data_IF_324753519354
#
_entry.id   IF_324753519354
#
_cell.length_a   1.000
_cell.length_b   1.000
_cell.length_c   1.000
_cell.angle_alpha   90.00
_cell.angle_beta   90.00
_cell.angle_gamma   90.00
#
_symmetry.space_group_name_H-M   'P 1'
#
loop_
_entity.id
_entity.type
_entity.pdbx_description
1 polymer ?
#
# COMPACT_ATOMS: atom_id res chain seq x y z
N UNK A 1 23.45 8.37 -14.50
CA UNK A 1 23.83 7.52 -13.40
C UNK A 1 24.63 7.20 -12.41
N UNK A 2 25.59 8.42 -11.92
CA UNK A 2 25.99 8.50 -10.82
C UNK A 2 24.85 8.99 -9.37
N UNK A 3 23.99 9.76 -9.45
CA UNK A 3 22.98 9.85 -8.61
C UNK A 3 22.15 8.88 -8.70
N UNK A 4 22.15 7.89 -9.35
CA UNK A 4 21.37 6.33 -9.51
C UNK A 4 22.42 6.01 -7.87
N UNK A 5 23.51 5.80 -8.16
CA UNK A 5 23.96 5.04 -7.97
C UNK A 5 24.34 5.39 -6.45
N UNK A 6 24.28 6.27 -6.11
CA UNK A 6 24.91 7.23 -5.04
C UNK A 6 22.99 6.97 -3.74
N UNK A 7 21.94 7.05 -4.65
CA UNK A 7 20.78 7.11 -4.02
C UNK A 7 20.38 5.41 -3.52
N UNK A 8 21.14 4.37 -4.23
CA UNK A 8 20.75 3.23 -3.75
C UNK A 8 22.25 2.29 -2.59
N UNK A 9 22.98 3.73 -2.53
CA UNK A 9 23.79 3.40 -1.14
C UNK A 9 23.21 3.90 0.10
N UNK A 10 21.65 4.60 0.14
CA UNK A 10 21.05 4.65 1.61
C UNK A 10 20.27 4.20 1.80
N UNK A 11 20.71 3.49 3.33
CA UNK A 11 19.40 2.83 4.04
C UNK A 11 18.67 3.36 4.31
N UNK A 12 17.14 3.13 3.70
CA UNK A 12 16.09 3.32 3.67
C UNK A 12 15.13 2.59 4.67
N UNK A 13 14.85 2.96 5.82
CA UNK A 13 14.12 2.36 7.00
C UNK A 13 13.09 3.50 7.38
N UNK A 14 11.89 3.32 7.23
CA UNK A 14 11.28 4.42 7.37
C UNK A 14 9.77 3.51 8.51
N UNK A 15 9.96 2.33 9.20
CA UNK A 15 9.23 1.53 9.31
C UNK A 15 7.88 2.29 10.65
N UNK A 16 9.45 2.41 11.43
CA UNK A 16 8.64 3.36 12.58
C UNK A 16 7.64 4.46 12.73
N UNK A 17 8.20 5.53 11.14
CA UNK A 17 7.58 6.56 11.34
C UNK A 17 6.22 6.37 10.72
N UNK A 18 6.06 5.00 9.90
CA UNK A 18 4.70 4.57 8.63
C UNK A 18 3.66 4.13 10.02
N UNK A 19 3.79 3.67 11.64
CA UNK A 19 2.69 3.51 12.72
C UNK A 19 2.18 4.95 12.92
N UNK A 20 3.07 6.14 12.62
CA UNK A 20 2.18 7.49 13.28
C UNK A 20 1.35 8.28 12.26
N UNK A 21 1.48 7.73 10.98
CA UNK A 21 0.65 8.04 10.04
C UNK A 21 -0.64 8.77 10.15
N UNK A 22 -1.38 9.56 10.96
CA UNK A 22 -2.31 10.25 11.24
C UNK A 22 -3.86 10.11 10.40
N UNK A 23 -3.74 10.05 8.89
CA UNK A 23 -4.72 10.57 8.23
C UNK A 23 -4.82 8.98 7.48
N UNK A 24 -6.03 8.41 6.65
CA UNK A 24 -6.38 7.32 6.32
C UNK A 24 -5.36 7.43 4.95
N UNK A 25 -4.90 6.15 5.63
CA UNK A 25 -3.30 5.61 4.03
C UNK A 25 -4.36 4.32 2.77
N UNK A 26 -4.17 4.37 1.70
CA UNK A 26 -4.53 3.43 1.25
C UNK A 26 -2.57 2.83 0.09
N UNK A 27 -2.62 1.64 0.33
CA UNK A 27 -1.41 1.15 -0.72
C UNK A 27 -2.37 0.48 -2.06
N UNK A 28 -1.55 0.71 -2.61
CA UNK A 28 -2.30 0.46 -4.04
C UNK A 28 -0.88 -0.23 -5.07
N UNK A 29 -0.47 -1.93 -5.11
CA UNK A 29 -0.04 -2.35 -6.37
C UNK A 29 -0.16 -2.90 -6.77
N UNK A 30 0.24 -3.92 -7.80
CA UNK A 30 0.06 -4.99 -8.83
C UNK A 30 0.83 -5.99 -7.87
N UNK A 31 -0.22 -7.20 -8.41
CA UNK A 31 0.66 -8.29 -8.10
C UNK A 31 1.90 -8.81 -8.76
N UNK A 32 2.32 -8.44 -10.33
CA UNK A 32 3.29 -8.84 -10.62
C UNK A 32 4.19 -7.52 -10.94
N UNK A 33 3.79 -6.77 -9.56
CA UNK A 33 5.48 -5.52 -9.91
C UNK A 33 6.57 -5.59 -9.31
N UNK A 34 7.49 -4.97 -9.72
CA UNK A 34 8.99 -5.42 -9.18
C UNK A 34 9.38 -5.87 -7.84
N UNK A 35 8.62 -5.45 -6.47
CA UNK A 35 8.26 -5.77 -5.44
C UNK A 35 7.75 -6.74 -5.53
N UNK A 36 8.06 -7.83 -4.48
CA UNK A 36 7.21 -8.92 -3.76
C UNK A 36 5.80 -7.83 -3.36
N UNK A 37 4.42 -8.85 -3.31
CA UNK A 37 2.87 -7.85 -2.67
C UNK A 37 3.29 -8.18 -1.03
N UNK A 38 4.30 -8.78 -0.82
CA UNK A 38 4.23 -9.39 0.51
C UNK A 38 4.78 -7.92 1.47
N UNK A 39 5.64 -7.36 0.79
CA UNK A 39 5.81 -5.99 1.56
C UNK A 39 5.11 -4.64 1.24
N UNK A 40 3.86 -5.05 0.48
CA UNK A 40 2.71 -4.24 0.72
C UNK A 40 2.18 -4.96 1.96
N UNK A 41 1.99 -5.80 2.53
CA UNK A 41 1.28 -6.51 3.53
C UNK A 41 1.90 -5.96 4.28
N UNK A 42 3.25 -6.26 4.57
CA UNK A 42 3.64 -5.98 5.70
C UNK A 42 3.82 -4.12 6.18
N UNK A 43 3.71 -3.69 5.03
CA UNK A 43 3.40 -1.98 4.91
C UNK A 43 2.41 -1.75 5.47
N UNK A 44 0.97 -2.53 4.87
CA UNK A 44 0.09 -2.47 5.72
C UNK A 44 0.12 -3.16 7.10
N UNK A 45 0.47 -3.78 7.62
CA UNK A 45 0.33 -4.01 9.19
C UNK A 45 1.17 -2.95 9.75
N UNK A 46 2.17 -2.70 9.66
CA UNK A 46 2.83 -1.02 10.25
C UNK A 46 1.67 -0.34 10.37
N UNK A 47 0.73 -0.11 9.42
CA UNK A 47 -0.96 0.65 9.75
C UNK A 47 -1.69 -0.14 10.31
N UNK A 48 -1.59 -0.99 11.27
CA UNK A 48 -2.50 -2.13 11.86
C UNK A 48 -3.41 -2.21 10.89
N UNK A 49 -3.26 -2.71 9.94
CA UNK A 49 -4.11 -3.58 8.83
C UNK A 49 -3.98 -4.83 8.66
N UNK A 50 -4.51 -5.64 8.54
CA UNK A 50 -4.29 -7.58 8.20
C UNK A 50 -4.05 -8.23 9.38
N UNK A 51 -4.15 -7.55 10.89
CA UNK A 51 -3.47 -8.27 11.88
C UNK A 51 -4.51 -8.92 12.79
N UNK A 52 -5.92 -9.03 12.19
CA UNK A 52 -7.02 -9.64 12.69
C UNK A 52 -8.11 -9.76 11.91
N UNK A 53 -9.03 -10.37 12.08
CA UNK A 53 -10.75 -10.07 11.66
C UNK A 53 -11.42 -8.72 12.12
N UNK A 54 -12.03 -7.85 11.34
CA UNK A 54 -12.89 -7.04 11.91
C UNK A 54 -14.46 -7.29 12.56
N UNK A 55 -14.20 -8.58 13.55
CA UNK A 55 -15.11 -9.03 14.07
C UNK A 55 -16.75 -8.62 12.71
N UNK A 56 -17.52 -9.35 13.01
CA UNK A 56 -19.14 -9.24 12.38
C UNK A 56 -19.56 -7.84 12.45
N UNK A 57 -19.40 -6.83 13.48
CA UNK A 57 -19.87 -5.46 13.41
C UNK A 57 -19.06 -4.27 12.39
N UNK A 58 -17.84 -5.29 12.01
CA UNK A 58 -16.71 -4.20 11.56
C UNK A 58 -15.94 -3.41 12.21
N UNK A 59 -16.10 -3.50 14.01
CA UNK A 59 -15.67 -2.66 14.69
C UNK A 59 -13.76 -2.63 14.87
N UNK A 60 -13.26 -4.26 14.31
CA UNK A 60 -12.06 -4.39 13.94
C UNK A 60 -11.55 -3.64 12.50
N UNK A 61 -12.31 -3.20 11.56
CA UNK A 61 -11.80 -2.43 10.52
C UNK A 61 -10.92 -1.30 10.59
N UNK A 62 -9.85 -1.61 10.14
CA UNK A 62 -8.87 -0.52 10.11
C UNK A 62 -9.61 0.89 9.07
N UNK A 63 -8.79 1.80 9.53
CA UNK A 63 -9.34 2.90 8.36
C UNK A 63 -8.46 2.82 7.40
N UNK A 64 -6.89 2.43 7.15
CA UNK A 64 -6.49 2.29 5.98
C UNK A 64 -6.85 1.16 5.14
N UNK A 65 -6.67 1.15 4.11
CA UNK A 65 -6.64 0.30 3.09
C UNK A 65 -5.52 -0.14 2.10
N UNK A 66 -5.81 -1.93 1.91
CA UNK A 66 -4.73 -2.04 0.83
C UNK A 66 -5.19 -3.03 -0.69
N UNK A 67 -5.00 -2.75 -1.59
CA UNK A 67 -5.65 -3.20 -2.93
C UNK A 67 -4.02 -3.87 -3.69
N UNK A 68 -4.44 -5.32 -4.01
CA UNK A 68 -3.29 -5.86 -4.64
C UNK A 68 -3.91 -5.91 -6.32
N UNK A 69 -4.24 -5.20 -7.28
CA UNK A 69 -4.31 -5.26 -8.14
C UNK A 69 -3.80 -5.97 -8.94
N UNK A 70 -5.02 -7.48 -9.85
CA UNK A 70 -4.19 -8.77 -10.56
C UNK A 70 -3.67 -8.48 -12.09
N UNK A 71 -2.38 -8.63 -12.39
CA UNK A 71 -2.00 -8.67 -13.34
C UNK A 71 -1.54 -7.27 -14.01
N UNK A 72 -0.77 -6.96 -12.74
CA UNK A 72 -0.36 -5.43 -12.86
C UNK A 72 1.10 -5.65 -12.61
N UNK A 73 1.77 -4.93 -13.09
CA UNK A 73 3.14 -4.47 -13.03
C UNK A 73 3.02 -2.57 -12.54
N UNK A 74 4.67 -2.33 -12.24
CA UNK A 74 4.65 -0.86 -12.01
C UNK A 74 4.96 -0.13 -13.30
N UNK A 75 4.92 -0.96 -14.59
CA UNK A 75 4.62 -0.27 -16.09
C UNK A 75 3.36 0.29 -16.74
N UNK A 76 2.17 -0.78 -15.80
CA UNK A 76 0.81 -0.23 -16.54
C UNK A 76 -0.15 -0.07 -15.69
N UNK A 77 0.15 -0.37 -14.10
CA UNK A 77 -0.77 0.63 -12.92
C UNK A 77 -1.04 1.29 -13.23
N UNK A 78 -0.26 2.34 -14.00
CA UNK A 78 -1.23 4.08 -13.58
C UNK A 78 -2.20 4.44 -15.15
N UNK A 79 -2.02 3.23 -15.61
CA UNK A 79 -3.39 3.18 -16.70
C UNK A 79 -4.44 2.70 -16.51
N UNK A 80 -3.95 1.83 -15.36
CA UNK A 80 -5.47 0.37 -15.74
C UNK A 80 -6.40 1.16 -14.80
N UNK A 81 -7.70 1.17 -15.57
CA UNK A 81 -8.94 1.38 -14.70
C UNK A 81 -9.49 0.82 -13.26
N UNK A 82 -8.64 -0.16 -13.37
CA UNK A 82 -8.60 -1.17 -11.98
C UNK A 82 -8.12 0.43 -10.72
N UNK A 83 -7.10 0.80 -10.70
CA UNK A 83 -6.45 1.63 -9.63
C UNK A 83 -7.34 3.02 -9.84
N UNK A 84 -8.24 3.39 -10.86
CA UNK A 84 -9.18 4.62 -10.50
C UNK A 84 -10.16 3.90 -9.87
N UNK A 85 -11.16 2.99 -10.20
CA UNK A 85 -11.75 2.18 -9.35
C UNK A 85 -11.47 1.91 -7.84
N UNK A 86 -10.33 1.33 -7.48
CA UNK A 86 -10.27 1.26 -6.01
C UNK A 86 -9.96 2.73 -5.30
N UNK A 87 -9.16 3.61 -5.92
CA UNK A 87 -8.71 4.72 -5.29
C UNK A 87 -10.02 5.62 -5.02
N UNK A 88 -10.48 6.08 -6.50
CA UNK A 88 -11.25 7.51 -5.97
C UNK A 88 -12.47 7.18 -4.95
N UNK A 89 -13.30 6.09 -4.56
CA UNK A 89 -14.06 5.45 -3.27
C UNK A 89 -13.25 5.85 -1.94
N UNK A 90 -12.39 5.84 -2.15
CA UNK A 90 -11.14 5.53 -0.57
C UNK A 90 -11.22 7.21 -0.77
N UNK A 91 -10.88 8.22 -1.21
CA UNK A 91 -10.50 9.71 -1.47
C UNK A 91 -11.88 9.99 -1.18
N UNK A 92 -13.10 9.36 -1.53
CA UNK A 92 -14.54 9.91 -1.49
C UNK A 92 -15.08 9.86 -0.18
N UNK A 93 -13.94 8.87 0.87
CA UNK A 93 -14.62 8.93 1.87
C UNK A 93 -15.22 7.54 2.53
N UNK A 94 -14.83 6.42 1.84
CA UNK A 94 -15.66 5.30 1.69
C UNK A 94 -14.51 4.46 2.57
#
# INVERSE_FOLDING_TARGET
MHQLTTALKVDYDWSAEVSGLQMPVMIVVGDADGLPPAHAVEFFQLLGGGLRDAHWDGSGMTHHRLAVLPGLTHYDINVAPALSAAVIPFLDGA
#
